data_IF_383252554869
#
_entry.id   IF_383252554869
#
_cell.length_a   1.000
_cell.length_b   1.000
_cell.length_c   1.000
_cell.angle_alpha   90.00
_cell.angle_beta   90.00
_cell.angle_gamma   90.00
#
_symmetry.space_group_name_H-M   'P 1'
#
loop_
_entity.id
_entity.type
_entity.pdbx_description
1 polymer ?
#
# COMPACT_ATOMS: atom_id res chain seq x y z
N UNK A 1 6.94 38.15 -45.90
CA UNK A 1 8.18 37.67 -46.26
C UNK A 1 8.68 36.57 -45.23
N UNK A 2 8.72 35.62 -45.83
CA UNK A 2 8.85 34.10 -45.03
C UNK A 2 10.41 34.36 -44.79
N UNK A 3 10.54 34.31 -43.52
CA UNK A 3 11.99 33.44 -43.00
C UNK A 3 12.42 32.30 -43.26
N UNK A 4 13.30 31.99 -43.82
CA UNK A 4 13.29 30.80 -44.13
C UNK A 4 14.40 30.36 -43.17
N UNK A 5 13.62 29.42 -42.19
CA UNK A 5 15.04 29.24 -41.16
C UNK A 5 15.91 28.79 -41.69
N UNK A 6 17.16 28.90 -41.68
CA UNK A 6 18.45 28.55 -42.48
C UNK A 6 18.68 27.03 -42.09
N UNK A 7 19.32 26.25 -43.21
CA UNK A 7 19.67 24.68 -43.12
C UNK A 7 20.47 24.08 -41.98
N UNK A 8 21.12 24.97 -41.75
CA UNK A 8 22.55 25.28 -40.72
C UNK A 8 21.59 25.05 -39.29
N UNK A 9 20.68 25.74 -39.25
CA UNK A 9 20.28 26.01 -38.06
C UNK A 9 19.13 24.78 -37.95
N UNK A 10 18.35 24.49 -38.78
CA UNK A 10 17.79 22.99 -38.39
C UNK A 10 18.19 21.70 -38.04
N UNK A 11 19.37 21.58 -38.82
CA UNK A 11 20.46 20.74 -38.20
C UNK A 11 21.13 20.63 -36.94
N UNK A 12 21.55 22.32 -36.53
CA UNK A 12 22.28 22.23 -35.00
C UNK A 12 20.75 22.14 -33.85
N UNK A 13 20.04 22.32 -34.29
CA UNK A 13 18.66 21.81 -33.47
C UNK A 13 18.29 20.36 -33.48
N UNK A 14 18.01 19.84 -34.48
CA UNK A 14 18.30 18.11 -34.25
C UNK A 14 19.33 17.68 -33.78
N UNK A 15 20.74 18.43 -33.88
CA UNK A 15 21.75 17.74 -33.51
C UNK A 15 21.90 17.63 -31.77
N UNK A 16 20.65 18.68 -31.38
CA UNK A 16 20.79 19.29 -29.85
C UNK A 16 19.63 17.92 -29.56
N UNK A 17 18.49 18.00 -29.93
CA UNK A 17 17.78 17.16 -29.69
C UNK A 17 18.00 15.73 -29.72
N UNK A 18 19.36 15.00 -30.47
CA UNK A 18 19.54 13.88 -30.50
C UNK A 18 20.47 13.58 -29.30
N UNK A 19 21.31 14.54 -28.81
CA UNK A 19 22.25 14.22 -27.45
C UNK A 19 21.35 14.30 -26.22
N UNK A 20 20.43 15.13 -26.59
CA UNK A 20 19.06 15.20 -25.44
C UNK A 20 18.50 13.33 -25.14
N UNK A 21 18.12 13.22 -26.36
CA UNK A 21 17.33 11.91 -27.08
C UNK A 21 18.63 10.98 -26.01
N UNK A 22 19.65 11.15 -26.59
CA UNK A 22 20.70 9.61 -26.29
C UNK A 22 20.85 10.22 -25.04
N UNK A 23 20.74 11.03 -24.04
CA UNK A 23 21.19 11.33 -22.46
C UNK A 23 20.40 10.78 -21.72
N UNK A 24 18.65 10.72 -21.95
CA UNK A 24 18.12 10.89 -21.57
C UNK A 24 16.71 9.56 -21.96
N UNK A 25 16.64 9.01 -23.19
CA UNK A 25 15.73 7.78 -23.76
C UNK A 25 14.98 8.80 -24.53
N UNK A 26 14.19 9.79 -24.37
CA UNK A 26 13.25 10.45 -24.26
C UNK A 26 13.05 12.02 -24.82
N UNK A 27 12.55 12.54 -25.87
CA UNK A 27 12.55 14.01 -25.75
C UNK A 27 11.02 14.88 -25.16
N UNK A 28 11.29 15.79 -24.11
CA UNK A 28 9.84 16.37 -24.54
C UNK A 28 9.29 17.40 -24.95
N UNK A 29 7.85 17.20 -25.29
CA UNK A 29 6.79 18.06 -25.88
C UNK A 29 7.85 19.71 -25.59
N UNK A 30 8.14 19.93 -24.57
CA UNK A 30 8.43 21.55 -23.81
C UNK A 30 9.65 22.23 -24.59
N UNK A 31 10.55 20.99 -24.71
CA UNK A 31 11.64 20.70 -25.04
C UNK A 31 12.12 21.24 -26.53
N UNK A 32 10.94 20.61 -27.07
CA UNK A 32 10.87 20.80 -28.98
C UNK A 32 10.48 22.25 -28.77
N UNK A 33 9.29 22.78 -28.32
CA UNK A 33 8.92 24.10 -27.94
C UNK A 33 9.78 24.86 -27.36
N UNK A 34 10.82 24.82 -26.72
CA UNK A 34 11.61 25.94 -26.10
C UNK A 34 12.44 26.15 -27.18
N UNK A 35 13.29 25.09 -27.92
CA UNK A 35 14.20 24.61 -28.72
C UNK A 35 13.54 25.51 -30.37
N UNK A 36 12.25 25.66 -30.35
CA UNK A 36 11.27 26.33 -31.63
C UNK A 36 10.43 26.89 -31.35
N UNK A 37 10.64 28.56 -30.21
CA UNK A 37 9.64 29.55 -29.85
C UNK A 37 8.80 29.70 -31.19
N UNK A 38 8.99 29.31 -32.54
CA UNK A 38 8.00 29.90 -33.41
C UNK A 38 7.37 28.83 -34.05
N UNK A 39 7.42 27.41 -33.74
CA UNK A 39 6.62 26.47 -33.84
C UNK A 39 5.32 26.16 -34.74
N UNK A 40 4.78 27.09 -34.26
CA UNK A 40 3.21 27.64 -34.77
C UNK A 40 3.26 28.39 -36.43
N UNK A 41 3.94 28.74 -36.47
CA UNK A 41 4.11 29.51 -37.66
C UNK A 41 4.74 28.71 -39.14
N UNK A 42 5.66 27.72 -38.70
CA UNK A 42 6.05 26.69 -39.46
C UNK A 42 5.85 25.25 -39.04
N UNK A 43 4.51 24.75 -39.06
CA UNK A 43 4.22 23.56 -39.20
C UNK A 43 4.82 22.11 -39.85
N UNK A 44 5.27 22.58 -40.87
CA UNK A 44 6.09 21.93 -41.87
C UNK A 44 7.28 21.05 -41.28
N UNK A 45 8.35 22.11 -40.29
CA UNK A 45 9.32 22.01 -40.11
C UNK A 45 9.36 21.13 -38.49
N UNK A 46 8.56 21.32 -37.98
CA UNK A 46 8.11 20.71 -36.95
C UNK A 46 7.89 19.19 -37.21
N UNK A 47 6.90 19.13 -38.64
CA UNK A 47 6.93 17.72 -38.86
C UNK A 47 7.81 17.09 -39.24
N UNK A 48 8.83 17.84 -40.17
CA UNK A 48 10.03 17.14 -40.45
C UNK A 48 10.92 16.63 -39.44
N UNK A 49 11.30 17.46 -38.08
CA UNK A 49 11.79 17.00 -36.90
C UNK A 49 11.18 15.98 -36.41
N UNK A 50 10.05 15.81 -35.96
CA UNK A 50 9.42 14.97 -35.39
C UNK A 50 9.64 13.28 -35.64
N UNK A 51 9.31 13.22 -37.72
CA UNK A 51 9.34 12.24 -38.24
C UNK A 51 11.05 11.64 -38.43
N UNK A 52 11.79 12.64 -38.28
CA UNK A 52 13.69 12.04 -38.27
C UNK A 52 13.68 11.63 -36.39
N UNK A 53 13.25 12.59 -35.38
CA UNK A 53 13.00 11.87 -34.51
C UNK A 53 12.56 10.73 -33.97
N UNK A 54 10.99 10.21 -34.60
CA UNK A 54 10.87 9.13 -34.79
C UNK A 54 11.56 8.10 -35.41
N UNK A 55 12.00 8.11 -36.31
CA UNK A 55 12.59 7.66 -37.17
C UNK A 55 13.81 6.95 -36.42
N UNK A 56 13.83 8.00 -35.74
CA UNK A 56 15.62 7.31 -34.74
C UNK A 56 15.29 6.42 -33.59
N UNK A 57 14.23 6.05 -33.15
CA UNK A 57 13.28 5.44 -32.17
C UNK A 57 13.08 6.36 -31.09
N UNK A 58 13.13 7.68 -30.79
CA UNK A 58 13.10 8.63 -29.91
C UNK A 58 11.65 8.71 -29.27
N UNK A 59 11.49 8.35 -28.24
CA UNK A 59 9.64 8.59 -27.91
C UNK A 59 9.83 10.45 -27.64
N UNK A 60 8.69 10.91 -27.86
CA UNK A 60 8.66 11.88 -27.69
C UNK A 60 7.43 12.20 -26.79
N UNK A 61 7.69 12.70 -25.58
CA UNK A 61 6.56 12.52 -24.17
C UNK A 61 6.18 13.72 -23.75
N UNK A 62 5.01 14.25 -23.82
CA UNK A 62 4.09 15.61 -23.09
C UNK A 62 4.58 16.07 -21.67
N UNK A 63 5.02 14.61 -20.93
CA UNK A 63 5.32 14.66 -19.73
C UNK A 63 6.55 13.85 -19.35
N UNK A 64 7.48 14.21 -18.80
CA UNK A 64 8.97 13.00 -18.19
C UNK A 64 7.98 12.15 -17.58
N UNK A 65 8.80 10.73 -17.93
CA UNK A 65 8.64 9.83 -17.15
C UNK A 65 8.87 10.46 -15.42
N UNK A 66 8.33 9.90 -14.77
CA UNK A 66 8.18 9.96 -13.05
C UNK A 66 9.26 9.36 -12.57
N UNK A 67 10.50 9.46 -13.31
CA UNK A 67 11.72 8.56 -12.35
C UNK A 67 12.20 9.33 -10.77
N UNK A 68 12.33 8.61 -10.21
CA UNK A 68 12.37 8.73 -8.72
C UNK A 68 11.38 8.93 -8.09
N UNK A 69 10.65 7.80 -7.28
CA UNK A 69 10.09 8.10 -6.45
C UNK A 69 9.98 6.74 -5.71
N UNK A 70 11.10 5.97 -6.06
CA UNK A 70 11.30 4.39 -6.01
C UNK A 70 12.42 4.32 -5.04
N UNK A 71 13.19 5.17 -4.33
CA UNK A 71 14.67 5.01 -4.00
C UNK A 71 14.36 4.23 -2.31
N UNK A 72 13.23 4.66 -2.01
CA UNK A 72 12.85 4.52 -0.49
C UNK A 72 11.73 4.13 -0.39
N UNK A 73 11.03 3.02 -1.33
CA UNK A 73 9.67 1.90 -0.99
C UNK A 73 9.93 0.85 -1.70
N UNK A 74 10.13 -0.27 -0.39
CA UNK A 74 10.32 -1.46 -1.03
C UNK A 74 9.20 -1.81 -1.64
N UNK A 75 9.71 -2.35 -3.17
CA UNK A 75 8.84 -2.95 -4.27
C UNK A 75 7.60 -3.64 -3.10
N UNK A 76 6.67 -2.86 -3.36
CA UNK A 76 5.28 -3.40 -3.11
C UNK A 76 4.46 -3.54 -4.96
N UNK A 77 3.95 -4.86 -5.07
CA UNK A 77 3.64 -4.50 -6.53
C UNK A 77 2.39 -3.41 -6.62
N UNK A 78 2.63 -3.03 -7.65
CA UNK A 78 1.54 -2.76 -8.82
C UNK A 78 0.28 -3.30 -8.45
N UNK A 79 0.35 -4.29 -8.35
CA UNK A 79 -1.51 -5.58 -8.67
C UNK A 79 -1.96 -4.62 -7.00
N UNK A 80 -1.50 -4.20 -6.43
CA UNK A 80 -2.83 -3.60 -5.34
C UNK A 80 -3.03 -2.56 -5.49
N UNK A 81 -1.96 -1.45 -6.98
CA UNK A 81 -2.31 -0.43 -7.29
C UNK A 81 -3.16 -0.14 -8.62
N UNK A 82 -3.39 -1.24 -9.20
CA UNK A 82 -4.10 -0.99 -10.65
C UNK A 82 -5.83 -1.88 -9.73
N UNK A 83 -6.17 -0.92 -8.85
CA UNK A 83 -7.67 -1.23 -9.11
C UNK A 83 -8.01 0.21 -10.42
N UNK A 84 -8.50 -0.38 -11.23
CA UNK A 84 -9.42 0.43 -12.03
C UNK A 84 -10.43 0.58 -11.53
N UNK A 85 -10.31 2.12 -10.84
CA UNK A 85 -11.66 2.52 -9.64
C UNK A 85 -10.64 4.25 -9.95
N UNK A 86 -9.52 4.20 -11.17
CA UNK A 86 -9.12 5.41 -10.74
C UNK A 86 -9.97 6.62 -11.87
N UNK A 87 -11.28 5.91 -12.43
CA UNK A 87 -12.05 6.74 -13.16
C UNK A 87 -12.92 7.47 -11.90
N UNK A 88 -13.29 7.28 -10.44
CA UNK A 88 -14.30 7.70 -9.91
C UNK A 88 -13.70 8.88 -8.88
N UNK A 89 -12.48 9.81 -9.33
CA UNK A 89 -12.06 10.52 -8.86
C UNK A 89 -13.73 12.09 -9.19
N UNK A 90 -14.20 11.85 -10.01
CA UNK A 90 -15.86 12.66 -10.50
C UNK A 90 -16.54 12.56 -9.60
N UNK A 91 -16.73 10.89 -9.47
CA UNK A 91 -17.82 10.59 -7.81
C UNK A 91 -17.70 11.33 -6.78
N UNK A 92 -16.50 11.97 -6.44
CA UNK A 92 -16.20 12.87 -4.80
C UNK A 92 -17.13 13.93 -4.84
N UNK A 93 -17.70 14.54 -5.94
CA UNK A 93 -19.13 15.58 -5.68
C UNK A 93 -20.46 14.76 -5.65
N UNK A 94 -20.38 13.71 -6.23
CA UNK A 94 -21.70 13.25 -6.03
C UNK A 94 -22.16 12.23 -4.52
N UNK A 95 -20.85 11.51 -4.24
CA UNK A 95 -20.93 10.87 -2.90
C UNK A 95 -21.57 11.52 -1.40
N UNK A 96 -20.87 13.20 -2.14
CA UNK A 96 -21.30 14.13 -0.64
C UNK A 96 -23.16 13.77 -0.22
N UNK A 97 -24.02 13.25 -1.06
CA UNK A 97 -25.16 13.37 -0.91
C UNK A 97 -25.36 11.92 -0.41
N UNK A 98 -25.28 11.15 -0.79
CA UNK A 98 -26.14 9.21 -0.38
C UNK A 98 -24.92 8.92 0.80
N UNK A 99 -24.23 9.70 1.23
CA UNK A 99 -23.19 8.94 2.67
C UNK A 99 -23.68 9.10 3.79
N UNK A 100 -25.11 9.73 4.29
CA UNK A 100 -26.18 10.01 5.15
C UNK A 100 -26.68 8.94 5.69
N UNK A 101 -26.88 7.87 4.75
CA UNK A 101 -27.66 6.67 4.74
C UNK A 101 -27.08 5.52 4.88
N UNK A 102 -26.10 5.28 5.50
CA UNK A 102 -25.67 3.98 5.55
C UNK A 102 -25.79 2.98 6.94
N UNK A 103 -26.69 2.55 7.11
CA UNK A 103 -27.04 2.19 8.60
C UNK A 103 -26.31 1.81 9.19
N UNK A 104 -24.86 0.87 8.50
CA UNK A 104 -23.80 0.94 9.56
C UNK A 104 -22.64 2.17 10.49
N UNK A 105 -23.67 3.31 9.59
CA UNK A 105 -22.55 4.58 9.74
C UNK A 105 -23.62 5.14 10.80
N UNK A 106 -24.84 4.91 11.08
CA UNK A 106 -25.45 5.11 12.23
C UNK A 106 -25.46 4.66 13.24
N UNK A 107 -25.47 3.20 13.04
CA UNK A 107 -25.07 2.43 14.74
C UNK A 107 -24.14 2.48 14.90
N UNK A 108 -22.79 2.79 13.94
CA UNK A 108 -21.86 3.31 14.65
C UNK A 108 -21.65 5.54 15.75
N UNK A 109 -22.29 5.99 14.99
CA UNK A 109 -22.80 7.01 15.60
C UNK A 109 -23.85 7.15 16.68
N UNK A 110 -24.75 6.32 16.89
CA UNK A 110 -25.88 6.35 17.85
C UNK A 110 -25.20 5.82 19.43
N UNK A 111 -23.86 5.26 19.37
CA UNK A 111 -23.56 4.83 20.81
C UNK A 111 -22.42 5.84 21.08
N UNK A 112 -22.49 6.43 22.46
CA UNK A 112 -21.51 7.21 23.25
C UNK A 112 -19.76 6.32 23.02
N UNK A 113 -19.60 6.02 21.79
CA UNK A 113 -18.41 4.82 21.33
C UNK A 113 -17.26 6.25 21.02
N UNK A 114 -16.28 5.10 21.08
CA UNK A 114 -15.04 5.61 20.74
C UNK A 114 -15.03 6.17 19.31
N UNK A 115 -15.47 5.50 18.38
CA UNK A 115 -15.85 6.17 17.25
C UNK A 115 -16.61 7.63 16.39
N UNK A 116 -17.70 7.48 17.59
CA UNK A 116 -18.51 8.49 17.62
C UNK A 116 -17.60 10.01 18.34
N UNK A 117 -17.17 9.68 19.03
CA UNK A 117 -15.92 10.79 19.51
C UNK A 117 -15.13 11.07 18.58
N UNK A 118 -14.44 10.40 18.24
CA UNK A 118 -13.20 10.64 17.25
C UNK A 118 -13.79 11.30 15.96
N UNK A 119 -15.09 10.96 14.91
CA UNK A 119 -15.35 11.43 13.96
C UNK A 119 -16.15 13.20 14.50
N UNK A 120 -16.46 13.36 15.80
CA UNK A 120 -16.59 14.94 16.26
C UNK A 120 -15.19 15.51 16.29
N UNK A 121 -14.87 15.07 16.89
CA UNK A 121 -13.07 15.68 16.90
C UNK A 121 -12.75 15.99 15.44
N UNK A 122 -12.60 14.91 14.53
CA UNK A 122 -12.53 15.02 12.91
C UNK A 122 -13.31 16.69 12.17
N UNK A 123 -14.62 16.61 12.67
CA UNK A 123 -15.27 17.19 12.45
C UNK A 123 -15.47 18.96 12.65
N UNK A 124 -14.89 18.85 14.00
CA UNK A 124 -14.04 20.29 14.69
C UNK A 124 -13.14 21.37 13.85
N UNK A 125 -12.58 20.84 12.85
CA UNK A 125 -11.91 21.80 11.96
C UNK A 125 -12.46 22.16 10.52
N UNK A 126 -12.49 23.36 10.11
CA UNK A 126 -12.92 23.50 8.97
C UNK A 126 -12.26 23.06 7.53
N UNK A 127 -13.01 22.45 6.52
CA UNK A 127 -12.20 22.11 5.26
C UNK A 127 -11.29 23.63 5.33
N UNK A 128 -10.45 22.91 4.61
CA UNK A 128 -9.60 24.49 3.96
C UNK A 128 -10.16 24.70 2.18
N UNK A 129 -9.53 25.18 1.89
CA UNK A 129 -10.05 26.22 0.43
C UNK A 129 -8.22 25.93 -0.21
N UNK A 130 -8.19 25.83 -1.59
CA UNK A 130 -6.93 25.21 -2.25
C UNK A 130 -5.83 26.64 -1.92
N UNK A 131 -6.40 27.61 -2.12
CA UNK A 131 -5.18 28.79 -1.62
C UNK A 131 -4.79 29.00 0.20
N UNK A 132 -5.75 28.08 1.01
CA UNK A 132 -5.18 27.71 2.19
C UNK A 132 -4.25 26.68 2.58
N UNK A 133 -4.65 25.65 1.33
CA UNK A 133 -3.45 24.83 1.59
C UNK A 133 -2.50 25.03 0.92
N UNK A 134 -2.58 25.74 -0.06
CA UNK A 134 -0.39 26.69 -0.73
C UNK A 134 -0.07 27.71 0.52
N UNK A 135 -0.65 28.40 1.15
CA UNK A 135 -0.57 28.89 2.53
C UNK A 135 0.24 28.10 3.25
N UNK A 136 -0.39 27.63 3.82
CA UNK A 136 0.26 26.20 4.77
C UNK A 136 1.31 25.54 4.39
N UNK A 137 1.19 24.80 2.67
CA UNK A 137 2.38 24.12 2.23
C UNK A 137 3.69 25.18 2.36
N UNK A 138 3.65 26.86 2.13
CA UNK A 138 4.38 27.43 1.87
C UNK A 138 5.37 27.67 3.45
N UNK A 139 4.10 27.60 4.73
CA UNK A 139 4.75 27.45 5.92
C UNK A 139 5.49 26.43 6.51
N UNK A 140 4.96 25.43 5.49
CA UNK A 140 5.53 24.39 5.83
C UNK A 140 6.99 24.21 5.47
N UNK A 141 7.25 24.67 4.45
CA UNK A 141 8.74 24.65 3.49
C UNK A 141 9.45 25.68 4.19
N UNK A 142 8.99 26.76 5.13
CA UNK A 142 9.95 27.63 5.42
C UNK A 142 10.28 27.15 6.40
N UNK A 143 9.46 26.38 7.71
CA UNK A 143 9.89 25.98 8.60
C UNK A 143 10.98 24.85 8.36
N UNK A 144 10.74 24.16 7.18
CA UNK A 144 12.33 23.38 7.01
C UNK A 144 13.28 23.42 6.34
N UNK A 145 13.35 24.24 5.76
CA UNK A 145 14.23 25.45 5.61
C UNK A 145 14.74 25.63 6.61
N UNK A 146 14.33 26.63 7.74
CA UNK A 146 14.89 27.07 8.89
C UNK A 146 15.34 25.56 10.13
N UNK A 147 14.48 24.75 10.29
CA UNK A 147 15.11 23.18 10.66
C UNK A 147 16.49 23.20 9.84
N UNK A 148 17.08 22.94 8.85
CA UNK A 148 17.94 22.47 7.60
C UNK A 148 19.09 23.54 8.17
N UNK A 149 18.83 24.98 8.64
CA UNK A 149 19.62 25.73 8.52
C UNK A 149 20.14 25.83 10.03
N UNK A 150 19.38 25.50 10.77
CA UNK A 150 19.16 25.00 12.63
C UNK A 150 20.21 24.11 12.70
N UNK A 151 20.19 22.61 11.80
CA UNK A 151 20.82 21.64 11.73
C UNK A 151 22.62 21.82 11.16
N UNK A 152 22.79 22.76 10.32
CA UNK A 152 24.05 23.22 9.71
C UNK A 152 24.82 23.80 10.40
N UNK A 153 24.35 25.19 10.72
CA UNK A 153 24.78 26.39 11.54
C UNK A 153 24.52 26.81 12.77
N UNK A 154 23.69 25.53 13.44
CA UNK A 154 22.92 26.25 14.94
C UNK A 154 23.99 26.78 15.89
N UNK A 155 25.37 26.09 16.08
CA UNK A 155 26.06 26.84 16.72
C UNK A 155 27.36 28.25 16.28
N UNK A 156 27.28 28.18 15.28
CA UNK A 156 27.77 29.37 14.40
C UNK A 156 27.04 30.75 14.59
N UNK A 157 25.62 29.90 14.88
CA UNK A 157 24.42 31.45 14.70
C UNK A 157 24.26 32.25 15.74
N UNK A 158 24.03 33.58 15.38
CA UNK A 158 23.86 34.08 17.19
C UNK A 158 22.75 33.53 17.70
N UNK A 159 22.80 34.33 19.16
CA UNK A 159 20.99 33.88 19.97
C UNK A 159 20.16 34.77 19.38
N UNK A 160 20.09 35.57 18.40
CA UNK A 160 18.92 36.54 18.10
C UNK A 160 18.34 35.27 16.80
N UNK A 161 19.06 35.16 15.70
CA UNK A 161 19.07 34.35 14.34
C UNK A 161 18.38 33.02 15.06
N UNK A 162 19.00 32.35 15.32
CA UNK A 162 18.81 31.10 16.15
C UNK A 162 17.48 31.23 16.77
N UNK A 163 16.66 32.11 17.63
CA UNK A 163 15.21 32.27 18.16
C UNK A 163 14.66 32.43 17.25
N UNK A 164 14.99 32.93 15.49
CA UNK A 164 14.03 33.65 14.75
C UNK A 164 13.91 32.20 13.92
N UNK A 165 14.88 31.39 13.70
CA UNK A 165 14.49 30.41 12.90
C UNK A 165 13.83 28.75 13.92
N UNK A 166 13.98 28.78 15.48
CA UNK A 166 13.31 27.92 16.05
C UNK A 166 11.78 28.65 15.94
N UNK A 167 11.67 30.32 15.78
CA UNK A 167 10.16 30.16 15.49
C UNK A 167 9.18 29.62 14.12
N UNK A 168 10.21 30.08 13.14
CA UNK A 168 10.00 29.30 11.78
C UNK A 168 9.70 27.95 11.75
N UNK A 169 10.51 27.21 12.89
CA UNK A 169 10.33 25.90 12.58
C UNK A 169 8.91 25.44 13.04
N UNK A 170 8.80 26.00 14.67
CA UNK A 170 7.37 26.11 15.22
C UNK A 170 6.38 26.18 14.08
N UNK A 171 6.17 27.34 13.86
CA UNK A 171 5.10 27.39 12.93
C UNK A 171 5.00 26.81 11.63
N UNK A 172 5.95 26.48 11.16
CA UNK A 172 5.93 24.78 10.28
C UNK A 172 5.25 23.72 10.89
N UNK A 173 5.71 23.33 11.86
CA UNK A 173 4.96 22.01 12.53
C UNK A 173 3.61 22.36 13.03
N UNK A 174 2.86 23.66 13.19
CA UNK A 174 1.49 23.90 13.56
C UNK A 174 0.57 24.21 12.00
N UNK A 175 1.50 24.72 11.49
CA UNK A 175 1.03 24.59 9.88
C UNK A 175 0.73 22.98 9.31
N UNK A 176 1.50 22.26 9.59
CA UNK A 176 1.64 20.59 9.31
C UNK A 176 0.19 19.82 10.05
N UNK A 177 0.67 20.14 11.10
CA UNK A 177 -0.58 19.76 12.22
C UNK A 177 -1.72 20.55 11.61
N UNK A 178 -2.23 21.95 11.12
CA UNK A 178 -3.31 22.11 10.83
C UNK A 178 -3.93 21.50 9.69
N UNK A 179 -2.88 21.30 8.63
CA UNK A 179 -2.84 20.93 7.24
C UNK A 179 -3.17 19.24 7.28
N UNK A 180 -3.00 18.44 8.35
CA UNK A 180 -3.49 17.27 8.91
C UNK A 180 -4.59 17.31 9.28
N UNK A 181 -4.87 17.82 10.19
CA UNK A 181 -6.16 17.75 11.11
C UNK A 181 -7.42 18.40 10.30
N UNK A 182 -7.45 19.56 9.22
CA UNK A 182 -8.44 19.42 8.17
C UNK A 182 -8.80 18.68 7.08
N UNK A 183 -7.92 17.86 7.41
CA UNK A 183 -8.31 16.22 6.21
C UNK A 183 -8.19 15.42 6.72
N UNK A 184 -8.45 15.05 8.40
CA UNK A 184 -8.53 13.84 9.15
C UNK A 184 -9.88 13.23 8.35
N UNK A 185 -10.85 13.98 7.73
CA UNK A 185 -12.29 13.65 7.30
C UNK A 185 -12.13 12.71 6.19
N UNK A 186 -11.23 13.13 5.48
CA UNK A 186 -10.66 12.34 3.77
C UNK A 186 -10.10 10.84 4.26
N UNK A 187 -9.66 11.00 5.55
CA UNK A 187 -9.05 9.55 5.91
C UNK A 187 -10.18 8.73 6.37
N UNK A 188 -11.30 9.25 6.29
CA UNK A 188 -12.22 8.25 7.29
C UNK A 188 -13.06 8.09 5.98
N UNK A 189 -13.46 9.11 5.06
CA UNK A 189 -14.06 8.58 3.77
C UNK A 189 -13.65 7.18 3.06
N UNK A 190 -11.62 7.70 2.89
CA UNK A 190 -11.12 6.17 2.25
C UNK A 190 -11.40 5.11 3.15
N UNK A 191 -10.94 4.86 4.34
CA UNK A 191 -10.73 3.83 5.55
C UNK A 191 -12.47 3.10 5.38
N UNK A 192 -13.43 3.86 5.11
CA UNK A 192 -15.15 3.24 5.27
C UNK A 192 -14.68 1.84 4.04
N UNK A 193 -13.93 2.29 2.96
CA UNK A 193 -14.24 1.05 2.04
C UNK A 193 -13.38 -0.28 2.10
N UNK A 194 -12.87 -0.57 3.20
CA UNK A 194 -11.66 -1.21 4.09
C UNK A 194 -12.40 -1.97 5.34
N UNK A 195 -13.67 -1.60 5.74
CA UNK A 195 -14.71 -2.65 6.65
C UNK A 195 -15.11 -3.62 6.49
N UNK A 196 -15.00 -4.07 7.35
CA UNK A 196 -15.34 -5.67 7.32
C UNK A 196 -13.80 -6.51 6.45
N UNK A 197 -12.69 -6.18 5.88
CA UNK A 197 -11.90 -6.73 5.92
C UNK A 197 -10.69 -7.71 7.06
N UNK A 198 -11.18 -7.46 8.69
CA UNK A 198 -10.57 -8.52 9.30
C UNK A 198 -9.72 -7.84 10.16
N UNK A 199 -9.61 -6.12 10.29
CA UNK A 199 -8.85 -5.06 10.73
C UNK A 199 -10.21 -3.80 11.27
N UNK A 200 -10.21 -4.10 12.60
CA UNK A 200 -11.15 -2.97 13.39
C UNK A 200 -11.51 -1.56 12.39
N UNK A 201 -12.33 -1.05 12.82
CA UNK A 201 -12.08 0.48 11.71
C UNK A 201 -11.62 1.55 12.07
N UNK A 202 -11.46 1.42 13.38
CA UNK A 202 -10.78 2.89 14.27
C UNK A 202 -8.99 2.72 13.97
N UNK A 203 -8.53 0.86 13.81
CA UNK A 203 -7.02 0.77 13.20
C UNK A 203 -6.94 0.95 11.89
N UNK A 204 -7.78 1.29 11.07
CA UNK A 204 -8.09 1.37 9.69
C UNK A 204 -7.82 2.90 9.53
N UNK A 205 -8.51 3.77 10.25
CA UNK A 205 -8.67 5.19 10.49
C UNK A 205 -6.91 5.68 11.11
N UNK A 206 -6.38 4.62 11.75
CA UNK A 206 -5.21 5.61 12.53
C UNK A 206 -3.97 5.02 11.47
N UNK A 207 -3.83 3.61 10.69
CA UNK A 207 -2.97 3.27 9.93
C UNK A 207 -3.41 4.60 8.20
N UNK A 208 -4.33 4.87 7.99
CA UNK A 208 -4.76 5.95 7.19
C UNK A 208 -4.24 6.90 7.33
N UNK A 209 -4.11 7.80 8.71
CA UNK A 209 -3.14 9.04 9.22
C UNK A 209 -2.52 8.80 9.34
N UNK A 210 -1.48 7.35 9.44
CA UNK A 210 -0.13 7.77 9.25
C UNK A 210 0.53 8.02 7.77
N UNK A 211 -0.53 7.70 6.71
CA UNK A 211 -0.21 7.61 5.69
C UNK A 211 -0.75 9.58 5.01
N UNK A 212 -1.36 9.87 5.82
CA UNK A 212 -2.03 11.28 5.34
C UNK A 212 -0.81 12.23 6.17
N UNK A 213 -0.14 11.84 6.92
CA UNK A 213 1.05 12.17 7.53
C UNK A 213 2.60 12.43 6.52
N UNK A 214 2.15 11.27 6.24
CA UNK A 214 3.41 10.85 5.27
C UNK A 214 3.58 11.55 3.94
N UNK A 215 1.73 12.02 3.33
CA UNK A 215 1.62 13.04 2.29
C UNK A 215 1.99 14.35 2.42
N UNK A 216 1.70 14.95 3.92
CA UNK A 216 1.47 16.00 4.15
C UNK A 216 2.72 16.72 4.00
N UNK A 217 3.94 15.08 4.59
CA UNK A 217 5.21 15.73 4.82
C UNK A 217 6.14 15.77 3.21
N UNK A 218 5.69 15.17 2.61
CA UNK A 218 5.84 15.22 1.05
C UNK A 218 4.80 16.26 -0.20
N UNK A 219 4.31 16.56 0.35
CA UNK A 219 3.15 17.92 -0.66
C UNK A 219 4.23 18.61 -1.11
N UNK A 220 3.62 18.98 -2.10
CA UNK A 220 4.49 19.84 -3.06
C UNK A 220 3.10 20.82 -3.82
N UNK A 221 3.09 21.71 -3.23
CA UNK A 221 1.78 23.01 -3.84
C UNK A 221 2.79 23.57 -5.26
N UNK A 222 3.35 23.58 -5.83
CA UNK A 222 3.77 23.85 -6.91
C UNK A 222 3.75 23.17 -8.28
N UNK A 223 3.24 22.08 -8.31
CA UNK A 223 2.94 20.91 -9.08
C UNK A 223 1.34 21.20 -9.61
N UNK A 224 0.30 22.55 -8.65
CA UNK A 224 -0.51 22.60 -8.93
C UNK A 224 -2.27 21.75 -8.84
N UNK A 225 -1.91 20.77 -7.96
CA UNK A 225 -3.12 19.29 -7.63
C UNK A 225 -3.40 19.93 -6.51
N UNK A 226 -4.30 19.45 -5.91
CA UNK A 226 -4.94 19.48 -4.98
C UNK A 226 -4.45 18.63 -3.87
N UNK A 227 -4.50 18.90 -2.78
CA UNK A 227 -3.77 17.97 -1.58
C UNK A 227 -4.14 16.91 -1.45
N UNK A 228 -5.84 17.11 -1.30
CA UNK A 228 -6.75 15.80 -1.77
C UNK A 228 -5.96 14.43 -2.24
N UNK A 229 -6.25 15.28 -3.69
CA UNK A 229 -5.34 14.28 -5.14
C UNK A 229 -4.32 13.37 -4.33
N UNK A 230 -3.26 14.19 -3.79
CA UNK A 230 -1.85 13.73 -3.65
C UNK A 230 -2.27 12.43 -2.35
N UNK A 231 -2.64 13.21 -1.29
CA UNK A 231 -3.18 12.65 -0.09
C UNK A 231 -4.11 11.12 0.07
N UNK A 232 -4.90 10.88 -1.24
CA UNK A 232 -5.78 9.89 -1.42
C UNK A 232 -4.57 8.43 -1.66
N UNK A 233 -3.48 8.44 -2.79
CA UNK A 233 -2.49 7.49 -3.07
C UNK A 233 -2.34 6.97 -1.59
N UNK A 234 -1.67 7.99 -0.82
CA UNK A 234 -0.76 7.82 0.54
C UNK A 234 -1.43 6.73 1.69
N UNK A 235 -3.02 7.48 1.66
CA UNK A 235 -3.85 6.96 2.73
C UNK A 235 -4.18 5.26 2.23
N UNK A 236 -4.85 5.42 1.25
CA UNK A 236 -4.71 3.98 0.19
C UNK A 236 -4.09 2.92 0.28
N UNK A 237 -2.51 3.60 0.45
CA UNK A 237 -1.29 2.74 0.60
C UNK A 237 -1.16 2.14 2.09
N UNK A 238 -1.52 2.61 2.97
CA UNK A 238 -1.36 2.74 4.07
C UNK A 238 -1.96 1.54 4.79
N UNK A 239 -4.00 1.94 4.16
CA UNK A 239 -5.16 1.24 5.17
C UNK A 239 -4.75 0.05 4.37
N UNK A 240 -4.52 -0.37 2.74
CA UNK A 240 -4.37 -1.29 1.68
C UNK A 240 -2.95 -2.36 2.58
N UNK A 241 -2.25 -1.69 3.06
CA UNK A 241 -0.85 -2.48 3.36
C UNK A 241 -1.43 -2.86 5.11
N UNK A 242 -2.26 -1.97 6.15
CA UNK A 242 -2.44 -2.66 7.35
C UNK A 242 -3.51 -3.77 6.84
N UNK A 243 -4.52 -3.90 6.17
CA UNK A 243 -5.16 -5.03 5.89
C UNK A 243 -5.09 -6.19 5.28
N UNK A 244 -3.46 -6.01 4.36
CA UNK A 244 -2.91 -7.30 4.24
C UNK A 244 -2.20 -7.79 5.31
N UNK A 245 -1.11 -6.69 6.18
CA UNK A 245 -0.35 -6.95 7.28
C UNK A 245 -1.33 -7.54 8.50
N UNK A 246 -1.88 -6.98 8.73
CA UNK A 246 -2.91 -7.36 9.99
C UNK A 246 -4.74 -8.05 10.37
N UNK A 247 -4.76 -8.15 8.80
CA UNK A 247 -6.38 -8.68 8.66
C UNK A 247 -6.64 -10.09 8.54
N UNK A 248 -5.62 -11.45 8.79
CA UNK A 248 -5.41 -12.35 9.19
C UNK A 248 -4.98 -12.77 10.00
N UNK A 249 -5.68 -13.32 11.07
CA UNK A 249 -4.49 -14.37 12.33
C UNK A 249 -4.10 -14.82 12.33
N UNK A 250 -3.66 -15.76 10.68
CA UNK A 250 -2.35 -16.32 10.58
C UNK A 250 -2.27 -15.13 9.27
N UNK A 251 -0.83 -14.27 9.78
CA UNK A 251 -0.08 -13.43 8.82
C UNK A 251 0.45 -14.11 7.18
N UNK A 252 -0.43 -13.27 6.00
CA UNK A 252 -0.06 -14.29 5.02
C UNK A 252 0.75 -12.96 4.27
N UNK A 253 2.00 -13.53 3.57
CA UNK A 253 2.57 -12.61 2.93
C UNK A 253 2.07 -11.60 1.65
N UNK A 254 2.73 -10.37 1.67
CA UNK A 254 1.69 -9.59 0.87
C UNK A 254 1.53 -10.01 -0.54
N UNK A 255 2.66 -10.73 -1.02
CA UNK A 255 2.73 -10.76 -2.23
C UNK A 255 1.39 -12.28 -2.59
N UNK A 256 1.50 -12.76 -1.35
CA UNK A 256 0.62 -14.18 -2.07
C UNK A 256 -1.19 -13.90 -1.27
N UNK A 257 -1.25 -12.48 -0.92
CA UNK A 257 -2.56 -11.85 -0.81
C UNK A 257 -2.98 -11.56 -2.09
N UNK A 258 -1.95 -10.64 -2.77
CA UNK A 258 -2.09 -10.04 -4.06
C UNK A 258 -2.42 -11.43 -5.28
N UNK A 259 -2.40 -12.50 -5.01
CA UNK A 259 -2.52 -13.69 -5.77
C UNK A 259 -3.92 -14.42 -5.17
N UNK A 260 -3.94 -14.35 -4.02
CA UNK A 260 -5.67 -14.66 -3.56
C UNK A 260 -6.94 -13.94 -3.86
N UNK A 261 -6.53 -12.35 -3.96
CA UNK A 261 -7.24 -11.58 -4.53
C UNK A 261 -7.72 -11.64 -5.92
N UNK A 262 -6.18 -11.89 -6.85
CA UNK A 262 -6.75 -12.13 -8.18
C UNK A 262 -7.33 -13.83 -8.75
N UNK A 263 -7.26 -14.61 -7.95
CA UNK A 263 -7.76 -15.83 -7.85
C UNK A 263 -9.50 -15.18 -7.98
N UNK A 264 -9.83 -14.80 -6.76
CA UNK A 264 -11.04 -14.24 -6.38
C UNK A 264 -11.50 -13.76 -7.33
N UNK A 265 -10.75 -12.98 -7.98
CA UNK A 265 -11.53 -12.02 -9.02
C UNK A 265 -11.47 -12.65 -10.56
N UNK A 266 -10.64 -13.57 -10.69
CA UNK A 266 -10.80 -14.46 -12.37
C UNK A 266 -11.49 -15.54 -11.50
N UNK A 267 -11.91 -15.92 -10.40
CA UNK A 267 -12.83 -17.03 -10.56
C UNK A 267 -14.16 -16.33 -10.69
N UNK A 268 -14.54 -15.21 -10.22
CA UNK A 268 -15.75 -14.54 -10.62
C UNK A 268 -16.09 -14.41 -11.31
N UNK A 269 -15.15 -13.36 -12.32
CA UNK A 269 -15.39 -13.74 -13.97
C UNK A 269 -15.47 -14.78 -14.74
N UNK A 270 -14.63 -16.04 -14.69
CA UNK A 270 -15.16 -17.31 -14.92
C UNK A 270 -16.72 -17.57 -14.36
N UNK A 271 -17.13 -17.53 -13.12
CA UNK A 271 -18.22 -18.11 -13.01
C UNK A 271 -19.39 -17.42 -13.46
N UNK A 272 -18.87 -15.71 -13.87
CA UNK A 272 -20.05 -15.08 -14.49
C UNK A 272 -20.15 -15.44 -16.10
N UNK A 273 -19.15 -15.95 -16.62
CA UNK A 273 -19.20 -16.52 -18.04
C UNK A 273 -19.52 -17.53 -18.44
N UNK A 274 -19.12 -18.42 -17.42
CA UNK A 274 -19.71 -20.36 -17.30
C UNK A 274 -21.32 -20.67 -17.10
N UNK A 275 -21.09 -19.75 -16.33
CA UNK A 275 -22.44 -19.97 -15.47
C UNK A 275 -22.39 -21.42 -14.59
N UNK A 276 -21.22 -21.11 -14.04
CA UNK A 276 -21.23 -22.06 -13.10
C UNK A 276 -20.03 -22.26 -12.31
N UNK A 277 -19.86 -23.19 -11.09
CA UNK A 277 -17.70 -22.84 -10.53
C UNK A 277 -17.33 -23.15 -11.59
N UNK A 278 -15.71 -22.25 -11.64
CA UNK A 278 -14.99 -23.00 -12.43
C UNK A 278 -14.07 -24.44 -12.04
N UNK A 279 -13.95 -25.07 -12.61
CA UNK A 279 -12.57 -26.06 -11.99
C UNK A 279 -10.99 -25.59 -11.67
N UNK A 280 -10.13 -26.52 -11.09
CA UNK A 280 -9.49 -25.84 -11.03
C UNK A 280 -8.40 -25.69 -12.34
N UNK A 281 -8.19 -26.19 -12.93
CA UNK A 281 -7.23 -26.13 -14.32
C UNK A 281 -8.21 -25.09 -15.18
N UNK A 282 -9.12 -24.74 -14.90
CA UNK A 282 -9.59 -23.20 -15.67
C UNK A 282 -8.86 -22.26 -15.21
N UNK A 283 -9.78 -21.99 -13.69
CA UNK A 283 -8.54 -21.01 -12.90
C UNK A 283 -7.24 -20.62 -13.35
N UNK A 284 -6.54 -21.95 -13.50
CA UNK A 284 -4.86 -21.95 -13.56
C UNK A 284 -4.38 -21.60 -14.89
N UNK A 285 -5.25 -21.96 -15.93
CA UNK A 285 -5.12 -21.40 -17.36
C UNK A 285 -5.63 -20.10 -17.45
N UNK A 286 -6.36 -19.15 -16.98
CA UNK A 286 -6.81 -18.24 -16.65
C UNK A 286 -6.07 -17.52 -16.06
N UNK A 287 -5.14 -17.60 -14.94
CA UNK A 287 -4.02 -17.03 -14.27
C UNK A 287 -2.50 -17.56 -14.69
N UNK A 288 -2.60 -18.16 -15.76
CA UNK A 288 -1.13 -18.70 -16.58
C UNK A 288 -0.13 -19.40 -15.28
N UNK A 289 -1.26 -19.91 -14.18
CA UNK A 289 -0.46 -21.11 -13.45
C UNK A 289 -0.25 -22.15 -13.73
N UNK A 290 0.30 -22.82 -12.63
CA UNK A 290 0.01 -24.53 -12.28
C UNK A 290 -1.11 -25.11 -11.68
N UNK A 291 -2.30 -26.08 -11.95
CA UNK A 291 -3.15 -26.54 -11.10
C UNK A 291 -2.77 -26.34 -9.34
N UNK A 292 -1.28 -27.18 -9.10
CA UNK A 292 -1.06 -27.27 -7.85
C UNK A 292 -0.59 -26.00 -7.43
N UNK A 293 -0.53 -25.05 -7.95
CA UNK A 293 -0.30 -23.42 -7.31
C UNK A 293 -1.55 -23.30 -6.77
N UNK A 294 -2.75 -23.10 -7.68
CA UNK A 294 -4.18 -23.21 -7.50
C UNK A 294 -4.64 -23.52 -6.36
N UNK A 295 -4.57 -24.80 -5.89
CA UNK A 295 -4.43 -26.10 -4.64
C UNK A 295 -4.07 -25.48 -3.74
N UNK A 296 -2.53 -24.73 -3.66
CA UNK A 296 -1.85 -24.35 -2.74
C UNK A 296 -2.87 -22.80 -2.38
N UNK A 297 -3.12 -22.28 -3.19
CA UNK A 297 -3.50 -20.43 -3.04
C UNK A 297 -5.13 -20.81 -2.43
N UNK A 298 -5.74 -21.74 -2.96
CA UNK A 298 -7.24 -22.16 -2.53
C UNK A 298 -6.77 -22.27 -0.47
N UNK A 299 -5.88 -23.56 -0.67
CA UNK A 299 -5.41 -23.82 0.86
C UNK A 299 -5.30 -22.34 1.35
N UNK A 300 -4.45 -22.31 1.16
CA UNK A 300 -3.83 -21.00 2.18
C UNK A 300 -4.89 -19.97 2.22
N UNK A 301 -6.00 -19.77 1.27
CA UNK A 301 -7.22 -18.65 1.43
C UNK A 301 -8.24 -19.35 2.18
N UNK A 302 -8.20 -20.16 2.92
CA UNK A 302 -8.77 -20.16 4.02
C UNK A 302 -8.76 -19.74 5.29
N UNK A 303 -9.80 -19.28 5.77
CA UNK A 303 -9.59 -18.58 7.48
C UNK A 303 -9.96 -19.61 8.48
N UNK A 304 -8.99 -19.41 9.82
CA UNK A 304 -9.25 -20.30 10.05
C UNK A 304 -10.90 -20.24 11.31
N UNK A 305 -11.62 -21.09 11.24
CA UNK A 305 -12.57 -21.18 12.18
C UNK A 305 -12.34 -21.16 13.59
N UNK A 306 -13.56 -20.19 14.34
CA UNK A 306 -13.62 -20.04 16.08
C UNK A 306 -13.63 -21.97 16.78
N UNK A 307 -13.30 -21.86 17.73
CA UNK A 307 -13.31 -23.93 18.44
C UNK A 307 -14.54 -23.63 19.11
N UNK A 308 -15.40 -22.60 19.56
CA UNK A 308 -16.49 -21.74 20.27
C UNK A 308 -17.15 -21.90 19.78
N UNK A 309 -16.81 -22.36 18.24
CA UNK A 309 -18.14 -21.98 17.51
C UNK A 309 -19.38 -23.35 17.77
N UNK A 310 -20.23 -22.86 17.91
CA UNK A 310 -21.42 -23.58 18.04
C UNK A 310 -21.90 -24.90 16.67
N UNK A 311 -22.32 -26.12 16.73
CA UNK A 311 -22.31 -26.87 15.85
C UNK A 311 -24.11 -27.13 15.96
N UNK A 312 -24.27 -26.83 14.46
CA UNK A 312 -25.64 -27.07 13.91
C UNK A 312 -26.60 -28.17 14.19
N UNK A 313 -25.96 -29.21 14.88
CA UNK A 313 -27.16 -29.99 15.55
C UNK A 313 -27.37 -29.76 17.03
N UNK A 314 -26.65 -29.14 17.96
CA UNK A 314 -26.92 -29.03 19.19
C UNK A 314 -25.86 -27.66 19.70
N UNK A 315 -26.79 -26.78 20.32
CA UNK A 315 -26.18 -25.15 20.82
C UNK A 315 -25.23 -25.34 21.99
N UNK A 316 -25.45 -26.40 22.38
CA UNK A 316 -24.20 -26.61 23.86
C UNK A 316 -23.29 -27.60 23.34
N UNK A 317 -22.68 -28.26 22.32
CA UNK A 317 -21.56 -28.27 22.10
C UNK A 317 -20.63 -27.67 20.93
N UNK A 318 -19.84 -27.83 21.06
CA UNK A 318 -18.86 -26.64 20.87
C UNK A 318 -17.67 -27.52 19.33
N UNK A 319 -17.63 -26.75 18.09
CA UNK A 319 -16.32 -27.47 17.22
C UNK A 319 -15.08 -27.86 18.27
N UNK A 320 -14.70 -27.27 18.98
CA UNK A 320 -13.06 -27.80 20.17
C UNK A 320 -13.52 -29.02 20.61
N UNK A 321 -14.57 -29.46 21.29
CA UNK A 321 -15.24 -30.84 21.79
C UNK A 321 -14.81 -31.99 20.88
N UNK A 322 -15.20 -31.53 19.11
CA UNK A 322 -14.64 -33.16 18.82
C UNK A 322 -12.80 -32.80 17.86
N UNK A 323 -12.35 -31.48 18.58
CA UNK A 323 -10.78 -32.59 18.52
C UNK A 323 -10.12 -33.08 19.77
N UNK A 324 -10.05 -34.24 18.78
CA UNK A 324 -9.18 -35.41 19.36
C UNK A 324 -7.60 -34.78 19.38
N UNK A 325 -6.83 -35.49 20.41
CA UNK A 325 -5.36 -35.43 21.14
C UNK A 325 -5.20 -36.35 20.40
N UNK A 326 -3.63 -36.28 19.34
CA UNK A 326 -3.53 -37.34 18.68
C UNK A 326 -1.80 -37.11 19.26
N UNK A 327 -1.47 -36.06 20.11
CA UNK A 327 0.04 -35.88 20.63
C UNK A 327 0.28 -37.23 22.02
N UNK A 328 -1.07 -36.94 22.85
CA UNK A 328 -1.01 -37.73 24.34
C UNK A 328 -1.17 -39.29 23.54
N UNK A 329 -0.32 -39.73 24.54
CA UNK A 329 -0.04 -41.32 25.01
C UNK A 329 -1.74 -41.80 25.84
N UNK A 330 -2.57 -42.78 24.79
CA UNK A 330 -3.59 -43.50 25.47
C UNK A 330 -2.89 -44.47 26.68
N UNK A 331 -3.62 -44.44 27.41
CA UNK A 331 -4.04 -45.19 28.95
C UNK A 331 -2.91 -46.13 28.53
N UNK A 332 -3.58 -46.90 27.47
CA UNK A 332 -2.69 -48.30 27.25
C UNK A 332 -1.01 -48.27 26.80
N UNK A 333 -1.32 -47.52 26.01
CA UNK A 333 0.81 -47.25 25.27
C UNK A 333 1.44 -46.37 26.35
N UNK A 334 1.11 -45.64 26.94
CA UNK A 334 1.78 -45.36 28.34
C UNK A 334 1.70 -46.93 29.80
N UNK A 335 0.86 -47.68 29.36
CA UNK A 335 1.02 -48.73 30.44
C UNK A 335 2.36 -49.70 29.68
N UNK A 336 1.97 -49.87 28.20
CA UNK A 336 2.87 -50.32 27.78
C UNK A 336 4.54 -50.10 27.52
N UNK A 337 4.53 -49.16 27.65
CA UNK A 337 5.62 -48.27 27.69
C UNK A 337 6.67 -48.30 28.75
N UNK A 338 5.61 -48.34 29.75
CA UNK A 338 6.23 -48.77 31.21
C UNK A 338 6.58 -50.04 31.39
N UNK A 339 5.63 -51.23 30.99
CA UNK A 339 6.02 -52.73 31.09
C UNK A 339 7.23 -52.81 30.18
N UNK A 340 7.35 -52.11 28.99
CA UNK A 340 8.75 -52.55 28.52
C UNK A 340 9.56 -51.92 28.79
N UNK A 341 9.74 -50.47 29.20
CA UNK A 341 10.92 -50.22 30.43
C UNK A 341 11.37 -51.43 31.56
N UNK A 342 10.25 -51.80 32.33
CA UNK A 342 10.84 -52.74 33.24
C UNK A 342 11.35 -53.90 33.13
N UNK A 343 10.77 -54.55 31.62
CA UNK A 343 11.18 -55.62 30.97
C UNK A 343 12.39 -55.64 30.36
N UNK A 344 12.87 -54.56 29.60
CA UNK A 344 14.11 -53.97 29.97
C UNK A 344 15.21 -54.09 30.73
N UNK A 345 14.58 -53.17 31.99
CA UNK A 345 15.60 -53.28 33.00
C UNK A 345 15.87 -54.31 33.65
N UNK A 346 15.01 -55.72 33.73
CA UNK A 346 15.41 -56.68 34.37
C UNK A 346 16.08 -57.73 33.45
N UNK A 347 16.19 -57.45 32.29
CA UNK A 347 16.48 -57.94 31.01
C UNK A 347 18.06 -57.39 30.79
N UNK A 348 18.31 -56.41 31.28
CA UNK A 348 19.93 -55.69 31.47
C UNK A 348 20.26 -56.33 32.82
N UNK A 349 19.75 -55.99 33.98
CA UNK A 349 20.09 -56.88 35.20
C UNK A 349 20.47 -58.16 35.37
N UNK A 350 20.14 -59.26 33.73
CA UNK A 350 20.75 -60.31 33.80
C UNK A 350 21.94 -60.82 33.37
N UNK A 351 22.24 -59.34 32.68
CA UNK A 351 23.72 -59.29 32.08
C UNK A 351 24.62 -59.17 33.13
N UNK A 352 26.00 -59.53 32.36
CA UNK A 352 27.31 -58.69 33.38
C UNK A 352 27.46 -57.26 33.39
N UNK A 353 27.82 -57.24 34.91
CA UNK A 353 27.38 -55.34 35.18
C UNK A 353 28.25 -54.34 33.76
N UNK A 354 29.45 -54.75 33.45
CA UNK A 354 30.06 -53.96 32.84
C UNK A 354 29.65 -54.56 31.00
N UNK A 355 29.05 -55.48 30.36
CA UNK A 355 27.40 -55.26 29.50
C UNK A 355 26.65 -54.06 29.32
N UNK A 356 25.84 -54.86 30.63
CA UNK A 356 24.61 -53.60 30.88
C UNK A 356 24.67 -52.13 31.01
N UNK A 357 26.16 -51.64 31.47
CA UNK A 357 26.53 -50.58 31.72
C UNK A 357 27.07 -50.00 30.16
N UNK A 358 27.55 -50.57 29.44
CA UNK A 358 27.85 -50.20 27.80
C UNK A 358 26.68 -50.04 27.45
N UNK A 359 25.80 -50.66 27.44
CA UNK A 359 24.13 -51.20 26.20
C UNK A 359 23.31 -49.38 26.82
N UNK A 360 23.27 -49.40 28.38
CA UNK A 360 22.80 -47.69 28.57
C UNK A 360 23.63 -46.59 28.09
N UNK A 361 25.24 -46.75 28.44
CA UNK A 361 25.98 -45.77 27.82
C UNK A 361 25.39 -45.23 26.69
N UNK A 362 25.78 -46.88 25.73
CA UNK A 362 25.29 -46.82 24.21
C UNK A 362 24.67 -45.96 23.67
N UNK A 363 22.69 -46.40 24.50
CA UNK A 363 21.18 -46.13 23.73
C UNK A 363 20.79 -45.13 24.04
N UNK A 364 21.50 -44.71 25.52
CA UNK A 364 21.11 -43.72 26.72
C UNK A 364 19.89 -44.21 27.18
#
# INVERSE_FOLDING_TARGET
>A
MLMVVNKATQQHIQQQLSAKAEAQGYVLYDDLLALLPEAEQNIELLEEIIDHLTQQGVPILTEAPVENIAADVPSLGADLLLDEELDDLDALDALELDLIEDEGYQQAIDSDDVVGLYLKEAGRVPLLSADEEVRLAKRMERGRLAEAQLAEYGERLGHEERRELERLVEEGIAAQEHLIKANSRLVISVAKKYIGRGVPFLDLIQEGNIGLIRAARKFEYQRGHKFSTYATWWIRQAVSRAVADQGRTIRVPVHMGDQINRLRRVSLSLTQMLGREPTIAEIAEAMETTPDKISVLLEISRRPISLEAPTDEDEETEIGDFVQDTRGLSPAEATDREMLRHHLTEALNRLPEREAHILRLRYG
#
